data_IF_730899827921
#
_entry.id   IF_730899827921
#
_cell.length_a   1.000
_cell.length_b   1.000
_cell.length_c   1.000
_cell.angle_alpha   90.00
_cell.angle_beta   90.00
_cell.angle_gamma   90.00
#
_symmetry.space_group_name_H-M   'P 1'
#
loop_
_entity.id
_entity.type
_entity.pdbx_description
1 polymer ?
#
# COMPACT_ATOMS: atom_id res chain seq x y z
N UNK A 1 5.96 7.75 -10.71
CA UNK A 1 6.03 6.65 -10.04
C UNK A 1 6.86 5.81 -10.02
N UNK A 2 7.64 4.97 -8.86
CA UNK A 2 8.69 4.42 -9.13
C UNK A 2 8.19 2.97 -8.97
N UNK A 3 8.74 1.75 -9.02
CA UNK A 3 8.46 0.36 -8.96
C UNK A 3 9.70 -0.49 -8.85
N UNK A 4 9.25 -1.75 -7.87
CA UNK A 4 10.40 -2.96 -8.29
C UNK A 4 10.14 -3.82 -8.30
N UNK A 5 10.41 -5.16 -9.13
CA UNK A 5 9.47 -6.44 -9.21
C UNK A 5 9.32 -6.86 -7.90
N UNK A 6 7.67 -7.48 -7.47
CA UNK A 6 7.76 -8.32 -6.59
C UNK A 6 8.79 -9.21 -5.45
N UNK A 7 9.21 -9.43 -6.36
CA UNK A 7 10.31 -11.19 -5.81
C UNK A 7 11.15 -10.04 -4.74
N UNK A 8 11.86 -8.87 -4.79
CA UNK A 8 12.86 -8.41 -4.05
C UNK A 8 12.74 -8.61 -2.76
N UNK A 9 11.65 -9.08 -2.14
CA UNK A 9 11.86 -8.90 -0.45
C UNK A 9 10.88 -10.28 0.12
N UNK A 10 10.83 -11.93 -1.42
CA UNK A 10 10.64 -12.80 -0.35
C UNK A 10 11.97 -13.64 0.63
N UNK A 11 11.91 -12.83 1.77
CA UNK A 11 12.34 -13.65 2.45
C UNK A 11 11.55 -13.79 3.86
N UNK A 12 11.40 -15.31 4.34
CA UNK A 12 10.81 -15.72 5.59
C UNK A 12 9.32 -15.01 6.11
N UNK A 13 7.72 -15.93 5.82
CA UNK A 13 7.35 -16.85 6.56
C UNK A 13 6.76 -18.10 6.30
N UNK A 14 7.02 -19.22 6.55
CA UNK A 14 6.43 -20.38 6.10
C UNK A 14 4.75 -20.66 6.48
N UNK A 15 3.79 -21.03 6.03
CA UNK A 15 2.95 -21.39 5.87
C UNK A 15 2.42 -21.60 6.99
N UNK A 16 1.25 -21.71 8.25
CA UNK A 16 1.08 -22.16 9.28
C UNK A 16 -0.41 -22.80 9.38
N UNK A 17 -1.02 -23.77 9.67
CA UNK A 17 -2.62 -24.14 9.37
C UNK A 17 -3.62 -23.65 9.88
N UNK A 18 -4.48 -23.58 8.91
CA UNK A 18 -5.61 -22.60 9.46
C UNK A 18 -6.64 -22.99 11.16
N UNK A 19 -6.68 -23.88 11.54
CA UNK A 19 -7.41 -25.04 12.53
C UNK A 19 -6.54 -24.35 13.66
N UNK A 20 -5.21 -23.90 13.73
CA UNK A 20 -4.56 -23.71 15.26
C UNK A 20 -4.49 -22.32 15.55
N UNK A 21 -4.19 -21.76 14.06
CA UNK A 21 -4.10 -19.79 14.68
C UNK A 21 -5.23 -19.42 15.04
N UNK A 22 -6.56 -19.36 15.15
CA UNK A 22 -7.45 -18.74 15.10
C UNK A 22 -8.33 -19.29 16.56
N UNK A 23 -7.53 -20.64 17.25
CA UNK A 23 -7.93 -20.97 18.94
C UNK A 23 -6.23 -20.03 19.17
N UNK A 24 -5.10 -20.18 19.08
CA UNK A 24 -4.01 -19.17 19.58
C UNK A 24 -4.37 -17.76 19.52
N UNK A 25 -5.06 -16.76 18.73
CA UNK A 25 -5.42 -15.91 18.45
C UNK A 25 -7.02 -15.68 19.42
N UNK A 26 -7.51 -16.54 19.39
CA UNK A 26 -8.64 -16.62 20.23
C UNK A 26 -8.31 -16.59 21.93
N UNK A 27 -6.89 -17.43 22.32
CA UNK A 27 -6.38 -17.36 23.74
C UNK A 27 -5.31 -16.23 24.26
N UNK A 28 -4.55 -15.75 23.12
CA UNK A 28 -4.20 -14.46 23.33
C UNK A 28 -5.26 -13.37 23.68
N UNK A 29 -6.34 -13.22 23.04
CA UNK A 29 -7.29 -11.87 23.26
C UNK A 29 -8.40 -11.96 24.45
N UNK A 30 -8.56 -13.89 25.20
CA UNK A 30 -9.14 -13.95 25.65
C UNK A 30 -8.03 -13.89 27.64
N UNK A 31 -6.41 -13.49 26.87
CA UNK A 31 -5.60 -12.99 28.25
C UNK A 31 -5.57 -11.76 28.21
N UNK A 32 -6.25 -10.34 27.04
CA UNK A 32 -6.26 -9.49 27.35
C UNK A 32 -7.39 -8.48 28.21
N UNK A 33 -7.39 -7.77 28.98
CA UNK A 33 -7.91 -6.52 29.15
C UNK A 33 -8.92 -6.02 28.10
N UNK A 34 -9.96 -5.41 28.03
CA UNK A 34 -10.83 -4.71 27.36
C UNK A 34 -10.30 -3.34 26.61
N UNK A 35 -9.81 -2.93 27.06
CA UNK A 35 -8.41 -1.84 26.59
C UNK A 35 -7.56 -2.18 25.85
N UNK A 36 -6.74 -3.25 26.39
CA UNK A 36 -5.38 -3.89 25.70
C UNK A 36 -6.16 -4.36 24.32
N UNK A 37 -7.06 -5.07 24.55
CA UNK A 37 -7.74 -5.34 22.81
C UNK A 37 -8.10 -4.28 21.75
N UNK A 38 -8.84 -3.15 22.48
CA UNK A 38 -9.17 -2.02 21.42
C UNK A 38 -7.72 -0.97 21.07
N UNK A 39 -6.67 -1.07 22.20
CA UNK A 39 -5.48 -0.92 21.52
C UNK A 39 -4.44 -1.64 20.15
N UNK A 40 -4.74 -3.24 20.23
CA UNK A 40 -3.94 -3.83 19.44
C UNK A 40 -5.16 -3.90 18.27
N UNK A 41 -6.04 -3.66 18.10
CA UNK A 41 -6.44 -3.56 16.82
C UNK A 41 -6.18 -2.33 16.26
N UNK A 42 -6.56 -1.19 17.59
CA UNK A 42 -6.17 -0.30 16.72
C UNK A 42 -4.85 -0.23 16.03
N UNK A 43 -3.98 -0.79 16.88
CA UNK A 43 -2.08 -0.74 16.00
C UNK A 43 -2.19 -1.47 14.71
N UNK A 44 -3.06 -2.69 14.68
CA UNK A 44 -3.33 -3.15 13.28
C UNK A 44 -4.12 -2.55 12.02
N UNK A 45 -5.15 -2.07 12.23
CA UNK A 45 -5.88 -1.49 11.82
C UNK A 45 -6.17 -0.26 11.26
N UNK A 46 -6.35 0.94 10.19
CA UNK A 46 -6.80 2.01 10.44
C UNK A 46 -8.21 1.79 9.99
N UNK A 47 -8.49 2.74 11.03
CA UNK A 47 -10.47 2.68 11.44
C UNK A 47 -11.39 3.90 10.74
N UNK A 48 -11.87 4.04 9.82
CA UNK A 48 -12.46 5.15 8.82
C UNK A 48 -13.84 5.05 9.29
N UNK A 49 -14.29 5.75 10.11
CA UNK A 49 -16.00 5.99 10.94
C UNK A 49 -16.62 6.81 9.29
N UNK A 50 -17.79 6.26 9.18
CA UNK A 50 -18.72 7.56 7.99
C UNK A 50 -18.41 6.57 6.82
N UNK A 51 -17.28 5.70 6.29
CA UNK A 51 -17.22 5.18 4.96
C UNK A 51 -17.66 3.52 4.74
N UNK A 52 -17.94 3.05 3.70
CA UNK A 52 -18.36 2.02 3.59
C UNK A 52 -17.55 1.42 2.29
N UNK A 53 -17.81 0.29 2.09
CA UNK A 53 -17.34 0.08 0.35
C UNK A 53 -18.71 -0.51 -0.53
N UNK A 54 -18.37 0.07 -1.51
CA UNK A 54 -19.54 0.00 -2.55
C UNK A 54 -19.76 -0.33 -3.63
N UNK A 55 -18.15 -0.26 -4.35
CA UNK A 55 -17.91 -1.10 -5.79
C UNK A 55 -17.32 -2.58 -5.96
N UNK A 56 -17.13 -3.60 -6.43
CA UNK A 56 -17.00 -5.31 -6.19
C UNK A 56 -15.74 -5.50 -5.79
N UNK A 57 -15.59 -5.50 -4.44
CA UNK A 57 -14.64 -6.00 -3.24
C UNK A 57 -15.09 -7.39 -3.40
N UNK A 58 -14.35 -8.64 -4.12
CA UNK A 58 -14.95 -9.79 -3.78
C UNK A 58 -14.69 -9.96 -2.10
N UNK A 59 -15.60 -10.15 -1.27
CA UNK A 59 -15.70 -10.18 -0.23
C UNK A 59 -15.32 -11.76 0.16
N UNK A 60 -14.50 -12.24 1.48
CA UNK A 60 -14.16 -13.52 1.76
C UNK A 60 -15.25 -14.32 2.76
N UNK A 61 -15.86 -13.01 3.45
CA UNK A 61 -17.19 -13.62 4.47
C UNK A 61 -17.78 -12.22 4.82
N UNK A 62 -19.36 -12.35 4.80
CA UNK A 62 -20.06 -11.98 5.83
C UNK A 62 -20.67 -12.18 6.60
N UNK A 63 -20.53 -11.76 7.72
CA UNK A 63 -21.49 -12.21 9.33
C UNK A 63 -22.44 -11.02 9.51
N UNK A 64 -23.62 -11.56 9.69
CA UNK A 64 -24.89 -11.05 10.26
C UNK A 64 -25.00 -11.14 11.64
N UNK A 65 -24.74 -10.63 12.85
CA UNK A 65 -25.32 -11.18 13.86
C UNK A 65 -25.02 -9.67 15.14
N UNK A 66 -26.53 -9.44 15.83
CA UNK A 66 -26.57 -8.84 16.48
C UNK A 66 -25.84 -8.05 17.38
N UNK A 67 -24.74 -9.08 18.45
CA UNK A 67 -23.86 -8.74 19.31
C UNK A 67 -22.35 -8.25 18.32
N UNK A 68 -22.34 -8.67 17.17
CA UNK A 68 -21.03 -8.63 16.54
C UNK A 68 -20.39 -7.01 16.48
N UNK A 69 -19.24 -7.25 17.48
CA UNK A 69 -18.17 -5.80 17.23
C UNK A 69 -17.33 -5.31 16.46
N UNK A 70 -16.93 -3.92 16.40
CA UNK A 70 -16.30 -4.08 15.28
C UNK A 70 -14.43 -4.25 15.90
N UNK A 71 -14.42 -4.76 17.02
CA UNK A 71 -13.00 -5.33 17.46
C UNK A 71 -13.35 -6.97 16.72
N UNK A 72 -14.27 -7.87 16.97
CA UNK A 72 -14.74 -8.81 16.89
C UNK A 72 -14.44 -8.91 15.23
N UNK A 73 -15.01 -7.65 14.22
CA UNK A 73 -15.02 -8.55 12.92
C UNK A 73 -13.11 -7.96 12.51
N UNK A 74 -12.34 -7.10 13.32
CA UNK A 74 -10.86 -6.89 12.87
C UNK A 74 -10.39 -8.18 12.78
N UNK A 75 -10.72 -8.91 14.10
CA UNK A 75 -10.46 -10.23 14.74
C UNK A 75 -10.58 -11.06 13.68
N UNK A 76 -11.66 -11.25 13.09
CA UNK A 76 -12.64 -12.30 11.62
C UNK A 76 -11.14 -11.59 10.75
N UNK A 77 -10.80 -10.24 10.36
CA UNK A 77 -10.38 -10.15 8.94
C UNK A 77 -8.69 -11.13 9.40
N UNK A 78 -8.90 -11.46 10.26
CA UNK A 78 -7.16 -11.92 10.68
C UNK A 78 -5.61 -11.92 9.70
N UNK A 79 -5.23 -13.00 8.87
CA UNK A 79 -4.25 -12.38 8.00
C UNK A 79 -4.36 -12.87 6.77
N UNK A 80 -5.08 -13.44 6.33
CA UNK A 80 -5.93 -13.23 4.69
C UNK A 80 -6.96 -12.38 4.14
N UNK A 81 -6.96 -11.49 5.37
CA UNK A 81 -8.05 -9.95 4.60
C UNK A 81 -6.79 -8.80 4.68
N UNK A 82 -7.02 -7.97 3.90
CA UNK A 82 -6.76 -6.72 4.19
C UNK A 82 -7.55 -5.05 4.27
N UNK A 83 -8.70 -5.47 4.71
CA UNK A 83 -9.73 -4.67 4.83
C UNK A 83 -11.02 -5.22 5.38
N UNK A 84 -11.61 -4.62 5.92
CA UNK A 84 -13.29 -4.95 6.62
C UNK A 84 -14.08 -3.69 6.36
N UNK A 85 -15.44 -3.68 6.51
CA UNK A 85 -16.42 -2.95 6.93
C UNK A 85 -17.92 -3.37 7.98
N UNK A 86 -17.71 -2.79 8.78
CA UNK A 86 -18.75 -2.91 10.15
C UNK A 86 -19.45 -1.98 10.09
N UNK A 87 -21.11 -2.59 10.46
CA UNK A 87 -21.60 -1.62 11.07
C UNK A 87 -22.89 -2.04 12.19
N UNK A 88 -22.72 -1.37 13.21
CA UNK A 88 -23.26 -1.68 14.18
C UNK A 88 -24.83 -1.33 14.02
N UNK A 89 -25.46 -0.67 13.65
CA UNK A 89 -26.85 -0.35 12.92
C UNK A 89 -27.36 -1.26 11.81
N UNK A 90 -26.67 -2.09 11.53
CA UNK A 90 -26.66 -3.41 10.49
C UNK A 90 -26.31 -4.38 11.28
N UNK A 91 -26.39 -4.61 12.08
CA UNK A 91 -25.58 -5.95 13.29
C UNK A 91 -24.36 -6.81 12.00
N UNK A 92 -23.38 -5.86 11.35
CA UNK A 92 -22.96 -6.89 9.66
C UNK A 92 -21.49 -6.35 9.87
N UNK A 93 -20.60 -7.32 9.93
CA UNK A 93 -19.12 -7.22 8.77
C UNK A 93 -18.86 -8.00 8.08
N UNK A 94 -18.54 -7.48 7.53
CA UNK A 94 -17.59 -7.64 5.71
C UNK A 94 -16.42 -8.01 5.51
N UNK A 95 -15.37 -8.76 5.33
CA UNK A 95 -13.86 -9.03 4.99
C UNK A 95 -13.85 -8.79 3.60
N UNK A 96 -12.72 -8.48 3.30
CA UNK A 96 -12.08 -8.75 2.46
C UNK A 96 -10.53 -8.79 2.09
N UNK A 97 -10.47 -9.45 0.90
CA UNK A 97 -8.68 -9.54 -0.08
C UNK A 97 -8.20 -8.69 0.18
N UNK A 98 -9.46 -7.33 -0.67
CA UNK A 98 -8.02 -6.63 -0.92
C UNK A 98 -7.54 -5.51 -0.56
N UNK A 99 -6.27 -4.94 -0.32
CA UNK A 99 -5.94 -4.50 0.34
C UNK A 99 -6.01 -3.06 -0.29
N UNK A 100 -6.08 -1.70 1.62
CA UNK A 100 -6.14 -0.64 0.77
C UNK A 100 -6.47 0.07 -0.72
N UNK A 101 -4.46 0.07 -0.60
CA UNK A 101 -3.97 0.51 -2.05
C UNK A 101 -4.31 -0.33 -3.46
N UNK A 102 -4.47 -1.20 -3.06
CA UNK A 102 -5.23 -1.88 -4.37
C UNK A 102 -6.33 -1.74 -5.46
N UNK A 103 -6.58 -1.74 -6.40
CA UNK A 103 -7.66 -0.94 -7.31
C UNK A 103 -8.65 -1.70 -7.38
N UNK A 104 -9.79 -1.64 -8.09
CA UNK A 104 -11.00 -2.47 -7.84
C UNK A 104 -12.40 -2.86 -6.69
N UNK A 105 -12.07 -1.20 -6.11
CA UNK A 105 -12.63 -1.03 -5.01
C UNK A 105 -13.10 0.69 -4.98
N UNK A 106 -14.45 0.74 -4.78
CA UNK A 106 -14.32 2.20 -4.37
C UNK A 106 -15.20 2.55 -2.70
N UNK A 107 -15.34 3.70 -2.49
CA UNK A 107 -15.66 3.82 -1.03
C UNK A 107 -17.03 4.94 -1.23
N UNK A 108 -18.22 4.60 -0.12
CA UNK A 108 -18.80 6.21 0.08
C UNK A 108 -18.82 6.54 1.36
N UNK A 109 -19.27 7.69 1.39
CA UNK A 109 -19.45 7.96 2.93
C UNK A 109 -21.23 7.83 3.33
N UNK A 110 -20.47 6.87 4.57
CA UNK A 110 -22.14 6.02 4.95
C UNK A 110 -22.05 6.28 6.86
N UNK A 111 -22.79 7.10 7.27
CA UNK A 111 -22.79 7.47 8.78
C UNK A 111 -22.36 5.91 9.51
N UNK A 112 -23.13 5.08 8.75
CA UNK A 112 -23.31 3.54 9.94
C UNK A 112 -22.48 2.73 9.65
N UNK A 113 -21.73 3.27 8.74
CA UNK A 113 -20.20 2.67 8.62
C UNK A 113 -19.36 2.17 9.12
N UNK A 114 -18.16 2.44 9.50
CA UNK A 114 -16.64 1.64 9.88
C UNK A 114 -15.94 0.87 8.57
N UNK A 115 -15.19 1.59 8.25
CA UNK A 115 -14.13 0.97 7.06
C UNK A 115 -12.76 0.71 7.69
N UNK A 116 -12.46 -0.44 8.11
CA UNK A 116 -11.40 -0.75 8.50
C UNK A 116 -9.82 -1.86 6.95
N UNK A 117 -8.98 -0.68 7.66
CA UNK A 117 -7.47 -0.99 7.02
C UNK A 117 -6.58 -1.81 7.58
N UNK A 118 -5.64 -2.59 6.88
CA UNK A 118 -4.39 -2.68 7.72
C UNK A 118 -3.18 -1.82 7.58
N UNK A 119 -2.69 -1.23 8.58
CA UNK A 119 -1.62 -0.93 8.59
C UNK A 119 -0.46 -0.89 8.30
N UNK A 120 -0.35 -1.84 8.43
CA UNK A 120 1.60 -2.41 8.52
C UNK A 120 1.09 -3.49 6.75
N UNK A 121 1.65 -2.52 6.42
CA UNK A 121 2.13 -2.91 4.74
C UNK A 121 3.71 -3.83 4.59
N UNK A 122 3.97 -4.87 4.32
CA UNK A 122 5.62 -5.17 4.44
C UNK A 122 6.22 -4.03 3.06
N UNK A 123 5.04 -4.39 1.87
CA UNK A 123 5.33 -3.76 0.56
C UNK A 123 4.09 -3.13 -0.13
N UNK A 124 3.79 -2.27 -0.34
CA UNK A 124 2.57 -1.74 -1.46
C UNK A 124 3.19 -2.29 -2.63
N UNK A 125 1.96 -3.25 -3.27
CA UNK A 125 2.37 -3.35 -4.78
C UNK A 125 1.07 -3.33 -5.34
N UNK A 126 1.30 -3.44 -6.74
CA UNK A 126 0.38 -2.97 -7.90
C UNK A 126 0.50 -4.09 -8.94
N UNK A 127 0.06 -5.68 -9.38
CA UNK A 127 0.41 -6.67 -10.06
C UNK A 127 1.92 -7.05 -9.55
N UNK A 128 2.71 -7.28 -10.67
CA UNK A 128 4.07 -7.68 -10.10
C UNK A 128 5.23 -7.02 -9.61
N UNK A 129 4.36 -5.75 -9.22
CA UNK A 129 5.52 -4.25 -9.06
C UNK A 129 5.22 -4.18 -7.90
N UNK A 130 6.39 -3.51 -6.94
CA UNK A 130 6.61 -3.14 -5.75
C UNK A 130 6.54 -1.80 -6.11
N UNK A 131 5.30 -0.79 -5.64
CA UNK A 131 5.64 0.88 -5.41
C UNK A 131 6.94 1.43 -4.41
N UNK A 132 7.85 1.97 -4.74
CA UNK A 132 8.90 2.62 -3.37
C UNK A 132 8.32 3.84 -3.61
N UNK A 133 8.20 4.78 -5.01
CA UNK A 133 8.04 5.89 -4.68
C UNK A 133 6.79 6.57 -5.69
N UNK A 134 5.94 7.56 -5.10
CA UNK A 134 4.80 8.40 -5.50
C UNK A 134 5.24 9.63 -5.91
N UNK A 135 5.88 10.21 -6.47
CA UNK A 135 5.16 12.04 -6.96
C UNK A 135 3.79 12.35 -7.36
N UNK A 136 3.32 13.18 -6.31
CA UNK A 136 2.29 13.97 -7.11
C UNK A 136 2.57 14.96 -7.33
N UNK A 137 2.37 15.65 -8.68
CA UNK A 137 2.45 16.88 -8.78
C UNK A 137 1.09 17.95 -8.39
N UNK A 138 1.65 19.32 -8.19
CA UNK A 138 0.42 20.41 -7.51
C UNK A 138 0.48 20.45 -6.54
N UNK A 139 1.42 19.74 -5.03
CA UNK A 139 1.04 19.62 -4.01
C UNK A 139 1.99 20.46 -2.80
N UNK A 140 2.83 21.26 -3.56
CA UNK A 140 4.00 21.89 -2.91
C UNK A 140 4.97 21.47 -2.48
N UNK A 141 5.25 19.76 -2.14
CA UNK A 141 5.97 19.26 -1.54
C UNK A 141 7.42 19.36 -2.46
N UNK A 142 8.56 19.04 -1.96
CA UNK A 142 9.65 18.73 -3.21
C UNK A 142 9.75 17.03 -3.18
N UNK A 143 9.53 16.40 -4.27
CA UNK A 143 9.95 15.14 -4.68
C UNK A 143 11.39 14.73 -4.44
N UNK A 144 12.18 15.47 -4.83
CA UNK A 144 13.75 15.78 -4.69
C UNK A 144 13.68 15.33 -3.21
N UNK A 145 13.37 16.13 -2.15
CA UNK A 145 13.23 16.36 -0.88
C UNK A 145 13.40 15.32 -0.05
N UNK A 146 11.70 14.53 -0.79
CA UNK A 146 10.99 13.46 -0.44
C UNK A 146 11.67 12.33 -0.32
N UNK A 147 12.27 11.71 -1.53
CA UNK A 147 13.31 10.66 -1.85
C UNK A 147 14.49 10.85 -1.28
N UNK A 148 15.05 12.01 -0.91
CA UNK A 148 16.61 11.59 -0.25
C UNK A 148 16.32 11.97 0.91
N UNK A 149 15.22 12.17 1.55
CA UNK A 149 15.12 12.08 2.99
C UNK A 149 14.96 10.90 3.97
N UNK A 150 15.86 9.88 4.06
CA UNK A 150 15.60 8.78 4.65
C UNK A 150 14.53 8.95 6.31
N UNK A 151 13.96 9.70 6.82
CA UNK A 151 13.04 9.68 7.99
C UNK A 151 11.56 9.92 7.56
N UNK A 152 11.41 9.96 5.71
CA UNK A 152 10.47 10.79 5.19
C UNK A 152 9.79 9.14 4.75
N UNK A 153 9.50 7.93 5.43
CA UNK A 153 9.42 6.62 5.40
C UNK A 153 7.61 6.83 5.58
N UNK A 154 7.05 5.84 4.67
CA UNK A 154 5.41 6.20 4.47
C UNK A 154 4.68 4.72 5.03
N UNK A 155 5.36 3.74 4.66
CA UNK A 155 5.19 2.57 4.55
C UNK A 155 5.42 1.80 6.25
N UNK A 156 5.23 0.75 6.82
CA UNK A 156 5.66 0.04 7.67
C UNK A 156 6.22 0.79 8.84
N UNK A 157 5.08 1.09 9.50
CA UNK A 157 4.02 1.59 9.41
C UNK A 157 2.95 2.29 8.56
N UNK A 158 1.95 2.41 7.68
CA UNK A 158 1.06 3.52 7.42
C UNK A 158 0.99 4.48 8.77
N UNK A 159 1.33 5.63 8.69
CA UNK A 159 0.55 6.64 9.83
C UNK A 159 -0.52 7.14 9.70
N UNK A 160 -1.51 7.23 11.08
CA UNK A 160 -2.50 7.55 11.11
C UNK A 160 -2.47 9.30 10.09
N UNK A 161 -1.83 9.77 10.09
CA UNK A 161 -1.55 11.19 9.56
C UNK A 161 -1.53 11.25 7.94
N UNK A 162 -0.76 9.55 7.73
CA UNK A 162 -0.86 9.70 5.84
C UNK A 162 -2.35 9.29 5.54
N UNK A 163 -1.99 10.47 4.08
CA UNK A 163 -3.79 9.76 3.35
C UNK A 163 -3.93 8.60 3.09
N UNK A 164 -4.80 8.15 3.10
CA UNK A 164 -5.53 7.07 1.92
C UNK A 164 -5.02 6.90 0.88
N UNK A 165 -5.93 7.91 -0.11
CA UNK A 165 -5.46 8.45 -1.35
C UNK A 165 -3.56 8.52 -1.73
N UNK A 166 -3.04 8.87 -0.66
CA UNK A 166 -1.25 8.62 -1.52
C UNK A 166 -1.06 7.39 -1.61
N UNK A 167 -1.44 6.32 -1.16
CA UNK A 167 -1.47 4.89 -1.57
C UNK A 167 -2.10 4.58 -2.89
N UNK A 168 -2.77 5.32 -3.30
CA UNK A 168 -3.27 4.66 -4.37
C UNK A 168 -3.32 4.89 -5.73
N UNK A 169 -3.28 4.33 -6.89
CA UNK A 169 -3.18 5.10 -8.34
C UNK A 169 -4.01 5.54 -8.74
N UNK A 170 -5.54 5.23 -8.57
CA UNK A 170 -6.58 5.86 -9.45
C UNK A 170 -7.74 6.72 -8.31
N UNK A 171 -6.56 7.74 -7.33
CA UNK A 171 -7.65 8.80 -6.59
C UNK A 171 -6.78 9.56 -5.76
N UNK A 172 -6.72 10.85 -6.89
CA UNK A 172 -5.31 11.92 -6.56
C UNK A 172 -6.16 12.97 -5.56
N UNK A 173 -7.12 12.88 -5.73
CA UNK A 173 -7.95 14.56 -5.11
C UNK A 173 -7.22 15.09 -3.61
N UNK A 174 -7.51 13.98 -2.89
CA UNK A 174 -7.46 14.50 -1.91
C UNK A 174 -5.50 13.94 -0.85
N UNK A 175 -4.80 13.93 -2.06
CA UNK A 175 -3.63 13.21 -1.26
C UNK A 175 -2.78 14.52 -1.60
N UNK A 176 -2.21 15.20 -0.02
CA UNK A 176 -1.07 15.79 -0.09
C UNK A 176 0.22 15.96 0.49
N UNK A 177 0.52 14.74 0.16
CA UNK A 177 2.33 14.41 -0.08
C UNK A 177 2.66 12.93 -0.81
N UNK A 178 3.77 12.98 -1.25
CA UNK A 178 4.13 12.19 -1.89
C UNK A 178 4.49 10.79 -1.05
N UNK A 179 4.64 9.33 -1.23
CA UNK A 179 4.52 8.15 -1.16
C UNK A 179 6.18 7.70 -1.24
N UNK A 180 6.77 7.42 -0.08
CA UNK A 180 8.31 6.99 -0.19
C UNK A 180 8.72 5.33 0.63
N UNK A 181 9.02 4.73 0.07
CA UNK A 181 8.71 3.39 0.63
C UNK A 181 10.17 3.34 1.71
N UNK A 182 10.32 2.71 2.93
CA UNK A 182 11.45 1.77 3.24
C UNK A 182 12.37 1.43 2.54
N UNK A 183 11.98 0.90 1.57
CA UNK A 183 12.89 0.22 0.44
C UNK A 183 14.11 0.89 0.12
N UNK A 184 13.56 2.13 -0.28
CA UNK A 184 14.23 3.19 -1.23
C UNK A 184 15.59 3.37 -0.02
N UNK A 185 15.77 2.94 1.52
CA UNK A 185 17.62 2.91 2.55
C UNK A 185 17.59 1.84 2.34
N UNK A 186 16.87 1.03 1.79
CA UNK A 186 17.57 -0.83 1.68
C UNK A 186 17.57 -1.48 0.30
N UNK A 187 18.11 -0.13 -0.44
CA UNK A 187 18.19 -0.62 -2.29
C UNK A 187 19.36 -1.91 -2.34
N UNK A 188 18.88 -3.03 -2.26
CA UNK A 188 19.57 -4.54 -2.11
C UNK A 188 18.90 -4.93 -3.41
N UNK A 189 19.44 -6.27 -4.01
CA UNK A 189 18.84 -7.32 -4.59
C UNK A 189 17.98 -6.51 -5.62
N UNK A 190 17.52 -5.57 -6.48
CA UNK A 190 17.02 -5.00 -7.18
C UNK A 190 17.30 -5.44 -9.11
N UNK A 191 16.51 -6.27 -9.28
CA UNK A 191 16.97 -6.45 -10.58
C UNK A 191 16.21 -5.75 -11.86
N UNK A 192 15.41 -4.90 -11.44
CA UNK A 192 14.84 -4.14 -12.79
C UNK A 192 13.61 -3.01 -11.88
N UNK A 193 13.88 -1.58 -12.47
CA UNK A 193 13.41 -0.40 -11.69
C UNK A 193 12.18 -0.13 -13.00
N UNK A 194 10.73 0.50 -12.67
CA UNK A 194 10.19 0.98 -13.48
C UNK A 194 9.61 2.34 -12.80
N UNK A 195 9.82 3.31 -14.08
CA UNK A 195 9.44 4.73 -14.06
C UNK A 195 8.57 4.84 -14.47
N UNK A 196 6.89 4.63 -14.05
CA UNK A 196 5.63 5.30 -14.74
C UNK A 196 5.21 6.80 -14.88
N UNK A 197 4.40 7.33 -15.90
CA UNK A 197 3.90 8.39 -15.83
C UNK A 197 2.50 7.64 -15.85
N UNK A 198 1.74 8.19 -14.55
CA UNK A 198 0.04 8.32 -14.49
C UNK A 198 -0.41 9.38 -15.10
N UNK A 199 -1.34 9.48 -15.39
CA UNK A 199 -2.51 10.10 -15.89
C UNK A 199 -4.02 9.96 -15.71
N UNK A 200 -4.66 10.39 -15.72
CA UNK A 200 -6.00 9.85 -15.30
C UNK A 200 -6.33 8.53 -14.85
N UNK A 201 -5.49 8.30 -13.96
CA UNK A 201 -5.87 6.99 -12.86
C UNK A 201 -5.02 5.44 -14.76
N UNK A 202 -4.77 6.33 -15.40
CA UNK A 202 -3.48 4.95 -16.42
C UNK A 202 -2.74 5.36 -16.90
N UNK A 203 -1.46 4.60 -16.65
CA UNK A 203 -0.07 4.24 -17.38
C UNK A 203 -0.11 5.49 -18.98
N UNK A 204 0.50 6.20 -18.58
CA UNK A 204 0.74 6.84 -20.33
C UNK A 204 2.01 6.91 -20.80
N UNK A 205 3.37 7.05 -20.20
CA UNK A 205 4.44 6.80 -20.96
C UNK A 205 5.36 5.57 -19.30
N UNK A 206 6.76 4.91 -19.75
CA UNK A 206 7.36 4.37 -18.94
C UNK A 206 8.86 4.54 -19.47
N UNK A 207 9.71 3.90 -18.36
CA UNK A 207 10.72 3.46 -18.84
C UNK A 207 10.99 2.42 -17.88
N UNK A 208 12.00 1.42 -18.53
CA UNK A 208 12.23 -0.15 -17.15
C UNK A 208 13.50 0.47 -17.37
N UNK A 209 14.43 0.24 -16.65
CA UNK A 209 15.80 -0.08 -15.93
C UNK A 209 16.38 -0.93 -15.35
N UNK A 210 17.62 -1.47 -15.67
CA UNK A 210 18.08 -2.71 -15.04
C UNK A 210 18.44 -2.13 -13.93
N UNK A 211 18.12 -2.70 -12.71
CA UNK A 211 18.57 -1.94 -11.63
C UNK A 211 19.97 -2.86 -10.77
N UNK A 212 19.86 -3.75 -11.33
CA UNK A 212 21.34 -4.68 -10.91
C UNK A 212 22.52 -3.86 -10.43
N UNK A 213 22.71 -3.99 -9.53
CA UNK A 213 24.56 -2.99 -9.30
C UNK A 213 23.78 -2.22 -8.99
N UNK A 214 22.91 -1.21 -8.76
CA UNK A 214 22.16 0.32 -8.54
C UNK A 214 22.35 0.24 -7.52
N UNK A 215 22.07 1.75 -7.15
CA UNK A 215 21.73 2.32 -5.77
C UNK A 215 20.61 3.12 -6.17
N UNK A 216 19.88 4.06 -4.74
CA UNK A 216 18.86 4.70 -4.93
C UNK A 216 19.02 6.23 -5.65
N UNK A 217 20.40 6.38 -6.11
CA UNK A 217 21.11 7.74 -6.78
C UNK A 217 21.66 6.95 -8.00
N UNK A 218 21.55 5.83 -8.16
CA UNK A 218 22.54 5.66 -9.84
C UNK A 218 21.18 4.81 -10.47
N UNK A 219 20.44 4.37 -10.09
CA UNK A 219 19.34 3.20 -11.28
C UNK A 219 18.73 4.21 -12.86
N UNK A 220 19.24 5.28 -12.36
CA UNK A 220 18.15 5.82 -13.99
C UNK A 220 19.05 6.55 -14.87
N UNK A 221 20.15 5.85 -14.81
CA UNK A 221 20.74 6.38 -16.16
C UNK A 221 20.83 5.81 -17.39
N UNK A 222 20.77 6.45 -18.23
CA UNK A 222 20.40 5.80 -19.58
C UNK A 222 21.12 4.47 -20.06
N UNK A 223 22.44 4.32 -19.74
CA UNK A 223 22.66 2.84 -19.61
C UNK A 223 22.17 1.78 -19.06
N UNK A 224 21.48 2.05 -18.04
CA UNK A 224 20.49 1.19 -17.60
C UNK A 224 19.24 0.82 -18.24
N UNK A 225 18.72 1.85 -19.46
CA UNK A 225 17.03 1.43 -20.24
C UNK A 225 17.40 0.16 -21.03
N UNK A 226 16.29 -0.53 -20.44
CA UNK A 226 15.82 -2.03 -21.28
C UNK A 226 14.87 -1.68 -22.19
N UNK A 227 14.02 -0.90 -22.15
CA UNK A 227 12.68 -0.76 -22.56
C UNK A 227 11.99 0.34 -22.33
N UNK A 228 11.52 1.41 -23.40
CA UNK A 228 10.57 2.48 -22.84
C UNK A 228 9.79 3.34 -23.83
N UNK A 229 8.51 3.77 -23.78
CA UNK A 229 7.52 4.60 -24.47
C UNK A 229 8.53 5.46 -25.35
N UNK A 230 9.46 5.76 -24.48
CA UNK A 230 9.86 7.18 -25.72
C UNK A 230 10.89 6.68 -27.08
N UNK A 231 10.64 6.62 -27.71
CA UNK A 231 11.30 5.83 -28.79
C UNK A 231 13.63 6.66 -29.03
N UNK A 232 13.85 5.51 -28.93
CA UNK A 232 15.78 5.92 -29.11
C UNK A 232 16.34 6.46 -27.78
N UNK A 233 15.46 6.18 -26.74
CA UNK A 233 15.62 6.97 -25.30
C UNK A 233 17.08 6.51 -24.89
N UNK A 234 17.56 4.73 -25.10
CA UNK A 234 18.83 4.22 -24.92
C UNK A 234 20.02 4.84 -25.89
N UNK A 235 19.94 5.04 -26.57
CA UNK A 235 20.73 5.46 -28.18
C UNK A 235 20.79 6.71 -28.04
N UNK A 236 19.67 7.62 -27.36
CA UNK A 236 20.15 9.45 -27.86
C UNK A 236 21.01 9.75 -27.26
N UNK A 237 21.60 10.68 -28.10
CA UNK A 237 23.40 11.42 -28.25
C UNK A 237 23.07 12.54 -27.63
N UNK A 238 21.76 13.34 -27.60
CA UNK A 238 21.55 14.92 -27.43
C UNK A 238 21.07 14.72 -25.86
N UNK A 239 20.86 13.74 -24.76
CA UNK A 239 19.96 13.65 -23.95
C UNK A 239 20.86 14.68 -22.83
N UNK A 240 20.00 15.75 -22.66
CA UNK A 240 19.97 16.89 -21.14
C UNK A 240 20.34 15.42 -20.05
N UNK A 241 21.38 15.49 -19.38
CA UNK A 241 21.08 14.58 -17.69
C UNK A 241 20.06 14.68 -17.20
N UNK A 242 18.86 14.25 -17.16
CA UNK A 242 17.83 13.48 -16.13
C UNK A 242 18.75 13.60 -14.55
N UNK A 243 19.22 14.32 -14.05
CA UNK A 243 20.01 14.33 -12.89
C UNK A 243 18.54 14.22 -11.91
N UNK A 244 17.94 13.23 -11.27
CA UNK A 244 16.74 13.71 -9.58
C UNK A 244 17.76 14.99 -8.95
N UNK A 245 19.30 14.60 -8.89
CA UNK A 245 19.61 15.64 -7.80
C UNK A 245 20.50 16.69 -8.13
N UNK A 246 19.70 17.38 -9.45
CA UNK A 246 20.60 18.66 -10.17
C UNK A 246 21.82 18.39 -11.03
#
# INVERSE_FOLDING_TARGET
MVFLPRNVLTSVHSASSFTSAMAILLLIYLSLSPGQVDAHIQSLFKLLPGYRLDKPTTSLQTFVHEDISLIQCGILCGDDCGMFTYSKVHSRCSTYKHRNFEIGYTTARDSDWTWGYKRLHATITHGDWTLVFRAQRRIGVSAYNTWTNSQATTDNPVLDTFQHACLRLNYYGSCNRHFRSHIIDRWENIDKVKLSLISSDVEVAYILFNGTGSNNKSWFSQERVLSSTWPNLASDNGLEIFNLFG
#
